data_IF_665347886263
#
_entry.id   IF_665347886263
#
_cell.length_a   1.000
_cell.length_b   1.000
_cell.length_c   1.000
_cell.angle_alpha   90.00
_cell.angle_beta   90.00
_cell.angle_gamma   90.00
#
_symmetry.space_group_name_H-M   'P 1'
#
loop_
_entity.id
_entity.type
_entity.pdbx_description
1 polymer ?
#
# COMPACT_ATOMS: atom_id res chain seq x y z
N UNK A 1 11.32 12.93 8.08
CA UNK A 1 11.61 13.76 6.52
C UNK A 1 12.13 12.03 6.07
N UNK A 2 11.09 12.18 4.75
CA UNK A 2 11.65 11.05 3.62
C UNK A 2 12.78 10.87 2.76
N UNK A 3 13.22 9.44 2.99
CA UNK A 3 14.27 9.36 2.44
C UNK A 3 13.63 9.07 0.55
N UNK A 4 15.33 9.30 -0.02
CA UNK A 4 15.02 9.50 -1.70
C UNK A 4 14.26 8.44 -2.31
N UNK A 5 13.83 7.22 -1.90
CA UNK A 5 12.86 5.85 -2.46
C UNK A 5 11.81 6.28 -1.74
N UNK A 6 11.48 6.86 -0.73
CA UNK A 6 10.06 6.97 -0.19
C UNK A 6 9.51 8.39 -0.81
N UNK A 7 10.35 9.58 -1.00
CA UNK A 7 10.08 10.60 -1.91
C UNK A 7 10.11 10.19 -3.44
N UNK A 8 10.91 8.86 -3.93
CA UNK A 8 10.26 8.54 -5.38
C UNK A 8 9.21 7.46 -5.32
N UNK A 9 9.00 7.13 -4.33
CA UNK A 9 7.46 5.84 -4.59
C UNK A 9 6.39 7.19 -4.22
N UNK A 10 6.15 8.09 -3.49
CA UNK A 10 5.31 8.53 -3.85
C UNK A 10 5.10 9.31 -4.47
N UNK A 11 6.36 9.79 -5.13
CA UNK A 11 6.24 10.55 -6.80
C UNK A 11 5.80 10.32 -7.76
N UNK A 12 5.81 8.85 -7.99
CA UNK A 12 5.85 8.31 -8.93
C UNK A 12 4.23 7.31 -8.72
N UNK A 13 3.51 7.36 -7.48
CA UNK A 13 2.28 6.85 -7.05
C UNK A 13 1.23 7.46 -8.00
N UNK A 14 0.46 6.50 -9.07
CA UNK A 14 -0.24 6.96 -10.13
C UNK A 14 -1.72 6.65 -9.25
N UNK A 15 -2.00 6.21 -7.65
CA UNK A 15 -3.34 7.29 -7.21
C UNK A 15 -3.32 8.29 -6.90
N UNK A 16 -2.00 8.61 -6.18
CA UNK A 16 -1.46 9.74 -5.69
C UNK A 16 -1.33 10.74 -6.69
N UNK A 17 -0.93 10.72 -8.00
CA UNK A 17 -0.87 11.64 -9.14
C UNK A 17 -2.52 12.02 -9.64
N UNK A 18 -3.54 11.09 -9.33
CA UNK A 18 -5.02 10.91 -10.08
C UNK A 18 -5.39 12.20 -9.10
N UNK A 19 -5.36 11.66 -7.84
CA UNK A 19 -5.65 13.25 -6.82
C UNK A 19 -4.89 14.23 -6.48
N UNK A 20 -3.74 14.28 -6.82
CA UNK A 20 -3.57 16.00 -6.79
C UNK A 20 -3.77 16.34 -8.31
N UNK A 21 -3.97 15.45 -9.52
CA UNK A 21 -4.82 16.38 -10.56
C UNK A 21 -6.13 16.77 -10.20
N UNK A 22 -7.24 15.81 -9.69
CA UNK A 22 -8.06 16.19 -8.85
C UNK A 22 -8.66 17.41 -8.20
N UNK A 23 -7.55 17.29 -7.20
CA UNK A 23 -7.35 18.93 -6.28
C UNK A 23 -7.09 19.69 -7.28
N UNK A 24 -6.47 20.09 -7.82
CA UNK A 24 -5.07 21.35 -8.95
C UNK A 24 -6.98 21.48 -9.76
N UNK A 25 -7.57 20.83 -9.91
CA UNK A 25 -9.31 20.87 -10.98
C UNK A 25 -9.90 21.71 -10.07
N UNK A 26 -10.33 21.31 -8.89
CA UNK A 26 -11.19 21.82 -8.06
C UNK A 26 -10.38 23.23 -7.33
N UNK A 27 -9.13 23.28 -7.24
CA UNK A 27 -8.72 24.54 -6.91
C UNK A 27 -8.20 25.53 -7.82
N UNK A 28 -9.57 25.57 -9.30
CA UNK A 28 -9.30 26.19 -10.68
C UNK A 28 -7.66 26.48 -10.80
N UNK A 29 -6.92 25.33 -11.27
CA UNK A 29 -5.51 25.28 -11.53
C UNK A 29 -5.67 25.37 -13.37
N UNK A 30 -5.48 26.16 -13.93
CA UNK A 30 -5.44 25.72 -15.52
C UNK A 30 -4.25 24.70 -15.83
N UNK A 31 -5.08 23.83 -16.45
CA UNK A 31 -4.34 22.46 -17.44
C UNK A 31 -3.36 21.78 -16.20
N UNK A 32 -4.44 21.46 -14.84
CA UNK A 32 -4.03 21.01 -13.85
C UNK A 32 -2.76 19.77 -14.27
N UNK A 33 -3.66 18.24 -15.08
CA UNK A 33 -2.19 17.20 -15.63
C UNK A 33 -1.24 18.00 -15.70
N UNK A 34 -1.03 18.55 -16.48
CA UNK A 34 0.34 19.60 -16.78
C UNK A 34 1.00 20.49 -15.55
N UNK A 35 0.24 20.87 -14.94
CA UNK A 35 0.80 21.53 -13.68
C UNK A 35 1.16 20.61 -13.05
N UNK A 36 0.22 19.51 -12.30
CA UNK A 36 1.12 18.69 -10.98
C UNK A 36 2.25 17.62 -11.62
N UNK A 37 2.15 17.29 -12.83
CA UNK A 37 3.25 15.82 -13.44
C UNK A 37 4.39 16.85 -13.12
N UNK A 38 4.39 18.63 -13.77
CA UNK A 38 5.57 19.39 -13.64
C UNK A 38 6.06 19.29 -12.29
N UNK A 39 5.17 19.52 -11.49
CA UNK A 39 5.20 20.07 -9.84
C UNK A 39 5.20 18.57 -9.04
N UNK A 40 5.09 17.55 -9.39
CA UNK A 40 5.46 16.28 -8.85
C UNK A 40 6.45 16.25 -7.57
N UNK A 41 7.56 16.42 -7.79
CA UNK A 41 8.22 16.08 -6.66
C UNK A 41 8.44 16.96 -5.94
N UNK A 42 8.08 18.48 -5.90
CA UNK A 42 7.86 19.66 -4.91
C UNK A 42 6.56 19.11 -4.49
N UNK A 43 5.25 18.73 -4.52
CA UNK A 43 4.44 18.52 -4.15
C UNK A 43 4.24 17.69 -3.18
N UNK A 44 5.14 16.38 -3.13
CA UNK A 44 5.29 15.12 -2.66
C UNK A 44 6.09 15.70 -1.16
N UNK A 45 7.12 16.65 -1.61
CA UNK A 45 7.99 17.20 -0.83
C UNK A 45 7.92 18.74 0.29
N UNK A 46 7.15 19.47 0.07
CA UNK A 46 6.83 20.49 0.78
C UNK A 46 6.26 20.71 2.22
N UNK A 47 6.29 20.41 3.24
CA UNK A 47 5.55 20.58 4.53
C UNK A 47 4.09 20.89 4.75
N UNK A 48 3.70 20.16 5.13
CA UNK A 48 1.92 20.02 4.78
C UNK A 48 1.13 20.28 5.92
N UNK A 49 1.86 19.89 6.79
CA UNK A 49 1.37 19.50 8.72
C UNK A 49 2.13 19.42 9.81
N UNK A 50 3.41 20.47 9.96
CA UNK A 50 3.71 20.97 11.51
C UNK A 50 5.12 19.95 10.88
N UNK A 51 5.91 19.74 10.25
CA UNK A 51 7.18 19.24 9.51
C UNK A 51 6.87 18.29 8.75
N UNK A 52 5.88 18.21 8.44
CA UNK A 52 5.59 16.45 7.65
C UNK A 52 5.47 16.44 6.01
N UNK A 53 5.54 16.05 5.64
CA UNK A 53 5.63 15.95 3.78
C UNK A 53 4.57 15.23 3.21
N UNK A 54 4.06 15.30 1.66
CA UNK A 54 2.81 13.90 1.84
C UNK A 54 3.79 12.68 1.66
N UNK A 55 5.09 12.60 1.04
CA UNK A 55 6.20 11.14 0.86
C UNK A 55 6.11 10.84 2.45
N UNK A 56 6.31 11.70 3.57
CA UNK A 56 6.28 10.92 5.09
C UNK A 56 5.09 10.05 5.00
N UNK A 57 3.58 10.92 4.74
CA UNK A 57 2.89 10.43 5.07
C UNK A 57 2.25 8.62 4.29
N UNK A 58 2.81 9.29 3.12
CA UNK A 58 2.52 7.90 1.99
C UNK A 58 3.42 6.83 2.25
N UNK A 59 5.18 7.26 2.81
CA UNK A 59 5.66 6.50 3.63
C UNK A 59 5.38 5.25 4.82
N UNK A 60 4.52 6.50 5.61
CA UNK A 60 3.85 5.65 6.77
C UNK A 60 2.89 4.80 6.33
N UNK A 61 1.71 5.05 5.53
CA UNK A 61 0.87 4.42 4.78
C UNK A 61 1.34 2.69 4.19
N UNK A 62 2.49 2.82 3.77
CA UNK A 62 3.06 1.71 3.42
C UNK A 62 3.51 0.98 4.14
N UNK A 63 4.39 1.21 4.71
CA UNK A 63 5.05 0.54 6.11
C UNK A 63 3.77 -0.10 7.17
N UNK A 64 2.53 0.54 7.19
CA UNK A 64 1.56 0.25 7.68
C UNK A 64 0.70 -1.08 7.32
N UNK A 65 0.76 -1.05 6.11
CA UNK A 65 0.42 -1.93 5.08
C UNK A 65 1.34 -2.81 4.87
N UNK A 66 2.43 -2.91 4.90
CA UNK A 66 3.49 -4.21 4.73
C UNK A 66 3.34 -4.46 6.22
N UNK A 67 3.27 -4.05 7.80
CA UNK A 67 2.99 -4.85 8.78
C UNK A 67 1.81 -5.61 8.42
N UNK A 68 0.61 -5.35 7.84
CA UNK A 68 -0.77 -5.95 7.78
C UNK A 68 -0.12 -7.40 7.03
N UNK A 69 0.34 -7.45 6.23
CA UNK A 69 0.76 -7.78 5.17
C UNK A 69 1.18 -9.45 6.25
N UNK A 70 2.40 -8.58 6.67
CA UNK A 70 3.27 -9.56 7.21
C UNK A 70 2.57 -10.41 8.41
N UNK A 71 1.54 -9.50 8.88
CA UNK A 71 1.06 -10.08 10.33
C UNK A 71 -0.23 -11.51 9.31
N UNK A 72 -0.30 -11.55 8.40
CA UNK A 72 -1.65 -12.15 7.81
C UNK A 72 -1.32 -13.49 8.13
N UNK A 73 -2.13 -14.32 8.57
CA UNK A 73 -1.80 -15.75 9.17
C UNK A 73 -1.81 -16.60 7.80
N UNK A 74 -1.15 -17.49 7.57
CA UNK A 74 -1.04 -18.30 6.36
C UNK A 74 -2.44 -18.94 5.50
N UNK A 75 -2.61 -19.02 4.87
CA UNK A 75 -4.04 -19.58 3.89
C UNK A 75 -4.28 -20.99 4.79
N UNK A 76 -5.50 -21.77 5.54
CA UNK A 76 -5.48 -22.82 6.10
C UNK A 76 -4.86 -23.58 5.21
N UNK A 77 -4.40 -24.11 3.78
CA UNK A 77 -4.13 -24.71 3.18
C UNK A 77 -2.43 -24.87 2.93
N UNK A 78 -1.93 -23.80 3.21
CA UNK A 78 -0.74 -23.89 3.11
C UNK A 78 -0.12 -23.71 5.33
N UNK A 79 -1.13 -23.43 6.14
CA UNK A 79 -0.82 -23.90 7.02
C UNK A 79 -0.63 -25.47 7.20
N UNK A 80 0.87 -25.93 7.35
CA UNK A 80 0.60 -27.55 7.70
C UNK A 80 0.60 -27.54 9.24
N UNK A 81 0.91 -26.86 10.71
CA UNK A 81 0.67 -26.76 11.50
C UNK A 81 -1.03 -27.04 11.94
N UNK A 82 -2.17 -26.05 11.02
CA UNK A 82 -3.23 -26.35 11.54
C UNK A 82 -4.14 -27.44 10.83
N UNK A 83 -3.71 -27.74 9.63
CA UNK A 83 -4.23 -29.24 8.70
C UNK A 83 -2.70 -30.14 8.43
N UNK A 84 -2.99 -30.82 9.48
CA UNK A 84 -1.58 -31.37 9.29
C UNK A 84 -2.46 -32.63 8.46
N UNK A 85 -1.24 -34.10 8.15
CA UNK A 85 -1.16 -35.19 7.61
C UNK A 85 -1.93 -35.90 7.92
N UNK A 86 -1.89 -35.97 9.36
CA UNK A 86 -2.72 -36.82 10.42
C UNK A 86 -4.15 -36.40 10.47
N UNK A 87 -4.30 -35.60 10.43
CA UNK A 87 -5.80 -34.75 10.00
C UNK A 87 -6.51 -35.39 8.79
N UNK A 88 -5.57 -35.02 7.19
CA UNK A 88 -5.92 -35.78 6.23
C UNK A 88 -6.17 -37.25 5.99
N UNK A 89 -5.26 -37.80 6.80
CA UNK A 89 -5.10 -39.23 6.72
C UNK A 89 -6.47 -39.87 7.32
N UNK A 90 -6.86 -39.15 8.67
CA UNK A 90 -8.19 -39.50 9.37
C UNK A 90 -9.30 -39.30 8.87
N UNK A 91 -9.28 -38.18 8.15
CA UNK A 91 -10.27 -37.98 7.19
C UNK A 91 -10.78 -39.02 6.07
N UNK A 92 -9.51 -39.18 5.17
CA UNK A 92 -9.49 -40.01 4.45
C UNK A 92 -10.23 -41.83 4.30
N UNK A 93 -9.34 -42.15 5.77
CA UNK A 93 -9.79 -43.54 6.17
C UNK A 93 -11.14 -43.37 6.62
N UNK A 94 -11.78 -42.53 7.44
CA UNK A 94 -13.75 -42.12 7.98
C UNK A 94 -14.10 -42.69 6.41
N UNK A 95 -14.43 -41.86 5.23
CA UNK A 95 -14.60 -41.99 4.53
C UNK A 95 -14.49 -43.32 3.57
N UNK A 96 -13.56 -43.59 3.56
CA UNK A 96 -13.33 -45.19 2.85
C UNK A 96 -13.63 -46.32 3.39
N UNK A 97 -14.12 -46.21 5.02
CA UNK A 97 -14.83 -46.98 5.52
C UNK A 97 -16.80 -47.03 5.79
N UNK A 98 -17.34 -46.29 4.60
CA UNK A 98 -18.50 -46.13 4.45
C UNK A 98 -18.92 -46.51 3.26
#
# INVERSE_FOLDING_TARGET
>A
MATTTQHINARNDPDLLDRFIASAEQADIDNASQWVQANMGKLVGVDVDGGQTVADVHAYAKETRDVYIDATPDRPGVDLVAVTDSHLTAAITAVRTI
#
